data_IF_002434446103
#
_entry.id   IF_002434446103
#
_cell.length_a   1.000
_cell.length_b   1.000
_cell.length_c   1.000
_cell.angle_alpha   90.00
_cell.angle_beta   90.00
_cell.angle_gamma   90.00
#
_symmetry.space_group_name_H-M   'P 1'
#
loop_
_entity.id
_entity.type
_entity.pdbx_description
1 polymer ?
#
# COMPACT_ATOMS: atom_id res chain seq x y z
N UNK A 1 16.85 -18.37 -28.23
CA UNK A 1 15.81 -16.76 -27.99
C UNK A 1 16.10 -16.24 -26.83
N UNK A 2 16.25 -15.00 -26.84
CA UNK A 2 15.97 -14.01 -25.53
C UNK A 2 15.16 -14.09 -24.98
N UNK A 3 14.26 -14.47 -23.95
CA UNK A 3 13.29 -14.25 -22.98
C UNK A 3 12.92 -12.62 -23.00
N UNK A 4 11.92 -12.08 -23.39
CA UNK A 4 11.94 -10.46 -23.01
C UNK A 4 12.03 -10.27 -21.66
N UNK A 5 12.23 -9.02 -20.96
CA UNK A 5 12.03 -8.66 -19.62
C UNK A 5 10.80 -8.58 -19.02
N UNK A 6 10.66 -8.72 -18.19
CA UNK A 6 9.09 -8.14 -17.08
C UNK A 6 8.87 -6.81 -17.75
N UNK A 7 9.23 -5.71 -17.90
CA UNK A 7 8.96 -4.55 -18.43
C UNK A 7 8.59 -4.55 -20.29
N UNK A 8 8.96 -5.36 -21.09
CA UNK A 8 8.39 -5.61 -22.08
C UNK A 8 7.37 -6.29 -22.28
N UNK A 9 7.21 -7.54 -21.53
CA UNK A 9 6.11 -8.16 -21.23
C UNK A 9 4.60 -7.34 -21.06
N UNK A 10 4.95 -6.39 -20.04
CA UNK A 10 3.86 -5.67 -19.39
C UNK A 10 3.44 -4.29 -20.37
N UNK A 11 4.50 -3.78 -20.82
CA UNK A 11 4.26 -3.03 -21.84
C UNK A 11 3.48 -3.37 -23.76
N UNK A 12 3.69 -4.58 -23.46
CA UNK A 12 3.11 -5.27 -24.75
C UNK A 12 1.91 -6.18 -24.61
N UNK A 13 1.23 -5.94 -23.49
CA UNK A 13 -0.08 -6.34 -22.40
C UNK A 13 -0.99 -5.66 -23.53
N UNK A 14 -1.80 -6.20 -23.91
CA UNK A 14 -3.19 -5.50 -24.56
C UNK A 14 -4.55 -5.26 -23.17
N UNK A 15 -4.52 -4.36 -22.77
CA UNK A 15 -5.22 -3.93 -21.28
C UNK A 15 -6.80 -3.76 -21.92
N UNK A 16 -7.73 -4.52 -21.22
CA UNK A 16 -8.68 -4.25 -21.33
C UNK A 16 -9.01 -3.09 -20.44
N UNK A 17 -10.70 -2.70 -21.23
CA UNK A 17 -11.29 -1.90 -20.14
C UNK A 17 -11.62 -2.25 -18.67
N UNK A 18 -11.12 -1.24 -17.76
CA UNK A 18 -11.49 -1.66 -16.33
C UNK A 18 -12.82 -1.81 -15.94
N UNK A 19 -13.93 -1.17 -16.84
CA UNK A 19 -15.34 -1.12 -16.42
C UNK A 19 -15.66 -2.89 -16.86
N UNK A 20 -15.14 -3.52 -18.11
CA UNK A 20 -15.64 -4.88 -18.51
C UNK A 20 -14.76 -5.65 -17.44
N UNK A 21 -13.83 -5.50 -17.46
CA UNK A 21 -12.66 -6.47 -15.91
C UNK A 21 -13.66 -6.41 -14.82
N UNK A 22 -14.26 -5.17 -14.10
CA UNK A 22 -15.04 -5.25 -12.76
C UNK A 22 -16.52 -5.75 -13.42
N UNK A 23 -16.74 -6.17 -14.12
CA UNK A 23 -18.15 -6.63 -14.80
C UNK A 23 -17.93 -7.98 -14.66
N UNK A 24 -16.53 -8.49 -15.16
CA UNK A 24 -16.40 -9.73 -15.25
C UNK A 24 -16.61 -10.43 -13.29
N UNK A 25 -16.14 -9.76 -12.35
CA UNK A 25 -16.31 -9.67 -11.08
C UNK A 25 -17.15 -9.46 -10.47
N UNK A 26 -18.93 -8.83 -11.07
CA UNK A 26 -19.63 -8.66 -10.70
C UNK A 26 -20.29 -7.56 -10.10
N UNK A 27 -18.59 -6.38 -10.06
CA UNK A 27 -18.95 -4.82 -9.26
C UNK A 27 -19.36 -3.89 -10.40
N UNK A 28 -20.59 -2.97 -9.51
CA UNK A 28 -21.81 -2.88 -10.00
C UNK A 28 -20.51 -1.38 -10.52
N UNK A 29 -20.98 -1.18 -12.16
CA UNK A 29 -20.53 0.57 -13.06
C UNK A 29 -20.15 1.58 -11.96
N UNK A 30 -21.47 1.85 -10.94
CA UNK A 30 -21.40 3.13 -10.28
C UNK A 30 -20.58 2.82 -8.85
N UNK A 31 -20.23 1.58 -8.87
CA UNK A 31 -19.67 1.68 -7.47
C UNK A 31 -17.87 1.58 -8.26
N UNK A 32 -17.97 2.03 -9.20
CA UNK A 32 -15.67 2.30 -10.03
C UNK A 32 -15.73 3.86 -9.76
N UNK A 33 -14.63 4.13 -9.33
CA UNK A 33 -14.08 5.24 -9.27
C UNK A 33 -12.56 5.23 -10.20
N UNK A 34 -13.18 5.71 -11.53
CA UNK A 34 -11.49 5.13 -12.44
C UNK A 34 -10.20 6.29 -11.89
N UNK A 35 -9.11 5.95 -11.82
CA UNK A 35 -7.91 6.83 -12.49
C UNK A 35 -6.98 6.52 -13.39
N UNK A 36 -7.39 7.38 -14.57
CA UNK A 36 -7.64 7.16 -15.77
C UNK A 36 -7.60 5.75 -16.07
N UNK A 37 -6.90 5.00 -17.13
CA UNK A 37 -7.24 3.78 -17.75
C UNK A 37 -6.68 2.97 -17.23
N UNK A 38 -5.42 2.94 -16.16
CA UNK A 38 -4.77 1.98 -15.55
C UNK A 38 -5.22 1.32 -14.53
N UNK A 39 -6.30 1.91 -13.39
CA UNK A 39 -6.50 1.50 -12.17
C UNK A 39 -7.87 2.09 -12.26
N UNK A 40 -8.41 1.55 -11.09
CA UNK A 40 -9.91 2.18 -10.11
C UNK A 40 -9.83 2.05 -8.99
N UNK A 41 -10.77 2.76 -7.97
CA UNK A 41 -10.87 2.60 -6.82
C UNK A 41 -12.56 1.57 -6.96
N UNK A 42 -12.62 1.15 -5.50
CA UNK A 42 -13.73 0.63 -5.69
C UNK A 42 -14.56 0.69 -4.35
N UNK A 43 -15.97 1.75 -4.49
CA UNK A 43 -16.37 2.08 -3.32
C UNK A 43 -16.94 0.80 -2.70
N UNK A 44 -16.81 1.16 -1.54
CA UNK A 44 -17.45 0.56 -0.12
C UNK A 44 -18.49 -0.08 -0.17
N UNK A 45 -19.56 0.67 -0.55
CA UNK A 45 -20.98 0.19 -0.91
C UNK A 45 -21.15 -0.82 -1.80
N UNK A 46 -20.19 -1.46 -2.75
CA UNK A 46 -19.72 -2.47 -3.54
C UNK A 46 -19.94 -3.31 -2.21
N UNK A 47 -19.68 -3.54 -1.03
CA UNK A 47 -19.55 -4.63 0.18
C UNK A 47 -21.07 -5.28 -0.27
N UNK A 48 -22.14 -4.06 0.50
CA UNK A 48 -23.41 -4.33 0.88
C UNK A 48 -24.06 -4.75 -0.54
N UNK A 49 -24.10 -4.02 -1.63
CA UNK A 49 -24.50 -4.20 -3.26
C UNK A 49 -24.26 -5.73 -3.65
N UNK A 50 -23.30 -6.71 -3.32
CA UNK A 50 -22.80 -7.68 -3.68
C UNK A 50 -22.94 -8.81 -2.24
N UNK A 51 -23.47 -8.18 -1.47
CA UNK A 51 -23.87 -8.91 -0.14
C UNK A 51 -24.76 -10.53 -0.59
N UNK A 52 -25.60 -10.60 -1.84
CA UNK A 52 -26.28 -11.82 -2.42
C UNK A 52 -25.46 -12.85 -2.55
N UNK A 53 -24.37 -12.63 -3.25
CA UNK A 53 -23.72 -13.19 -3.57
C UNK A 53 -22.98 -14.23 -3.04
N UNK A 54 -22.77 -15.51 -3.30
CA UNK A 54 -22.30 -16.80 -2.42
C UNK A 54 -20.92 -16.16 -2.12
N UNK A 55 -20.65 -16.75 -1.38
CA UNK A 55 -18.87 -16.37 -0.40
C UNK A 55 -17.53 -17.41 -1.14
N UNK A 56 -16.78 -16.37 -1.87
CA UNK A 56 -15.97 -17.49 -2.48
C UNK A 56 -14.97 -18.49 -2.01
N UNK A 57 -14.45 -19.15 -2.24
CA UNK A 57 -13.48 -19.95 -1.46
C UNK A 57 -12.09 -19.13 -1.91
N UNK A 58 -11.76 -19.46 -0.13
CA UNK A 58 -10.15 -18.35 -0.44
C UNK A 58 -9.24 -19.25 -0.16
N UNK A 59 -8.53 -18.68 -0.81
CA UNK A 59 -6.75 -19.39 -1.19
C UNK A 59 -5.61 -18.87 -0.91
N UNK A 60 -4.94 -19.06 0.16
CA UNK A 60 -3.53 -18.49 0.90
C UNK A 60 -2.60 -19.07 -0.20
N UNK A 61 -1.61 -18.08 -0.70
CA UNK A 61 -0.20 -18.45 -1.44
C UNK A 61 0.82 -18.18 -0.35
N UNK A 62 1.32 -18.90 -0.11
CA UNK A 62 2.49 -18.88 1.24
C UNK A 62 3.89 -19.55 -0.07
N UNK A 63 5.08 -19.04 1.15
CA UNK A 63 6.31 -19.94 0.80
C UNK A 63 7.46 -20.44 1.46
N UNK A 64 7.82 -21.06 1.15
CA UNK A 64 9.05 -21.31 2.36
C UNK A 64 9.96 -20.31 3.18
N UNK A 65 10.89 -20.46 3.90
CA UNK A 65 11.63 -19.25 4.18
C UNK A 65 12.57 -18.95 2.84
N UNK A 66 12.29 -17.31 2.46
CA UNK A 66 13.22 -16.93 1.95
C UNK A 66 14.61 -17.14 1.19
N UNK A 67 14.99 -17.32 0.14
CA UNK A 67 16.52 -17.60 -0.15
C UNK A 67 16.86 -16.63 -1.77
N UNK A 68 18.18 -16.38 -1.72
CA UNK A 68 19.08 -15.28 -2.28
C UNK A 68 18.60 -15.95 -3.89
N UNK A 69 17.74 -16.77 -4.28
CA UNK A 69 17.39 -17.36 -5.57
C UNK A 69 16.24 -17.11 -6.03
N UNK A 70 15.09 -16.71 -4.79
CA UNK A 70 13.95 -16.30 -4.87
C UNK A 70 12.59 -17.05 -5.02
N UNK A 71 11.37 -17.02 -4.70
CA UNK A 71 10.22 -17.69 -4.38
C UNK A 71 9.23 -18.01 -5.60
N UNK A 72 9.58 -16.99 -5.87
CA UNK A 72 8.48 -16.45 -7.21
C UNK A 72 6.89 -16.59 -6.72
N UNK A 73 6.52 -16.10 -5.04
CA UNK A 73 5.38 -16.06 -4.66
C UNK A 73 4.12 -15.32 -5.37
N UNK A 74 4.23 -14.62 -6.33
CA UNK A 74 3.65 -13.36 -6.08
C UNK A 74 3.26 -13.77 -7.78
N UNK A 75 4.06 -14.25 -8.42
CA UNK A 75 3.85 -14.94 -9.54
C UNK A 75 3.68 -16.15 -9.85
N UNK A 76 3.08 -16.79 -8.67
CA UNK A 76 2.42 -18.19 -8.18
C UNK A 76 1.17 -17.69 -8.46
N UNK A 77 0.71 -16.61 -7.24
CA UNK A 77 -0.01 -15.70 -7.02
C UNK A 77 -1.24 -15.68 -8.37
N UNK A 78 -0.84 -14.88 -9.15
CA UNK A 78 -0.89 -14.37 -10.17
C UNK A 78 -1.36 -15.39 -11.42
N UNK A 79 -0.51 -16.37 -11.71
CA UNK A 79 -0.46 -17.33 -12.61
C UNK A 79 -1.83 -18.57 -11.92
N UNK A 80 -1.98 -18.65 -10.66
CA UNK A 80 -3.14 -19.43 -10.58
C UNK A 80 -4.09 -18.61 -10.41
N UNK A 81 -3.99 -17.50 -10.27
CA UNK A 81 -5.73 -16.34 -10.83
C UNK A 81 -5.86 -17.28 -12.07
N UNK A 82 -4.83 -16.77 -13.07
CA UNK A 82 -5.08 -16.75 -14.43
C UNK A 82 -5.59 -18.32 -14.54
N UNK A 83 -4.85 -19.77 -14.07
CA UNK A 83 -4.95 -20.36 -13.98
C UNK A 83 -6.49 -21.27 -13.81
N UNK A 84 -7.34 -20.38 -12.85
CA UNK A 84 -8.47 -20.78 -12.70
C UNK A 84 -9.66 -20.66 -13.59
N UNK A 85 -9.21 -18.80 -14.38
CA UNK A 85 -9.82 -19.07 -15.32
C UNK A 85 -9.84 -19.39 -16.54
N UNK A 86 -8.50 -20.02 -17.21
CA UNK A 86 -8.15 -20.55 -18.09
C UNK A 86 -9.10 -21.86 -18.02
N UNK A 87 -9.23 -22.60 -16.65
CA UNK A 87 -10.27 -23.59 -16.66
C UNK A 87 -11.65 -23.06 -16.64
N UNK A 88 -12.20 -22.17 -16.40
CA UNK A 88 -13.37 -21.87 -16.77
C UNK A 88 -14.00 -21.32 -15.12
N UNK A 89 -13.46 -21.28 -14.35
CA UNK A 89 -13.09 -20.51 -13.04
C UNK A 89 -13.32 -18.88 -12.92
N UNK A 90 -14.40 -18.40 -12.17
CA UNK A 90 -14.06 -17.10 -11.69
C UNK A 90 -13.28 -17.15 -10.76
N UNK A 91 -12.24 -16.30 -10.71
CA UNK A 91 -11.11 -15.99 -9.87
C UNK A 91 -10.26 -14.76 -9.90
N UNK A 92 -10.48 -13.76 -8.58
CA UNK A 92 -9.76 -12.84 -8.08
C UNK A 92 -8.74 -12.59 -7.42
N UNK A 93 -7.56 -11.98 -7.87
CA UNK A 93 -6.45 -12.04 -6.94
C UNK A 93 -6.30 -10.69 -6.53
N UNK A 94 -5.78 -11.24 -4.74
CA UNK A 94 -5.67 -9.83 -3.80
C UNK A 94 -4.14 -9.86 -3.83
N UNK A 95 -3.23 -8.75 -3.63
CA UNK A 95 -2.24 -8.66 -3.71
C UNK A 95 -1.51 -7.41 -3.32
N UNK A 96 -0.77 -7.07 -2.56
CA UNK A 96 -0.43 -6.11 -1.75
C UNK A 96 0.43 -4.93 -2.60
N UNK A 97 -0.29 -3.70 -2.61
CA UNK A 97 0.50 -2.52 -3.07
C UNK A 97 2.08 -2.43 -2.96
N UNK A 98 3.43 -2.17 -3.48
CA UNK A 98 4.49 -2.26 -2.76
C UNK A 98 5.13 -0.77 -2.31
N UNK A 99 6.11 -1.08 -1.64
CA UNK A 99 6.58 0.62 -1.05
C UNK A 99 6.80 1.21 -2.72
N UNK A 100 7.29 2.43 -3.03
CA UNK A 100 8.11 3.02 -4.11
C UNK A 100 9.76 3.14 -4.00
N UNK A 101 9.85 3.73 -2.48
CA UNK A 101 11.07 3.11 -2.14
C UNK A 101 12.02 2.37 -3.03
N UNK A 102 12.16 0.88 -2.82
CA UNK A 102 12.57 -0.11 -3.36
C UNK A 102 12.71 -0.10 -5.11
N UNK A 103 11.34 0.82 -5.34
CA UNK A 103 11.36 0.11 -6.83
C UNK A 103 12.88 1.36 -7.43
N UNK A 104 13.32 2.29 -6.95
CA UNK A 104 14.67 3.22 -7.29
C UNK A 104 15.54 2.28 -6.42
N UNK A 105 15.70 1.07 -6.11
CA UNK A 105 16.92 0.68 -5.21
C UNK A 105 17.01 -0.86 -6.31
N UNK A 106 17.42 -1.94 -5.35
CA UNK A 106 18.25 -2.80 -5.79
C UNK A 106 16.93 -3.84 -6.10
N UNK A 107 15.38 -3.11 -5.60
CA UNK A 107 14.43 -4.43 -6.07
C UNK A 107 13.97 -4.05 -7.26
N UNK A 108 13.37 -4.94 -7.98
CA UNK A 108 12.72 -4.76 -9.23
C UNK A 108 11.25 -4.98 -8.56
N UNK A 109 10.62 -4.63 -10.29
CA UNK A 109 8.41 -4.67 -9.25
C UNK A 109 8.42 -5.82 -8.68
N UNK A 110 7.20 -5.50 -8.19
CA UNK A 110 6.62 -6.64 -6.84
C UNK A 110 5.26 -6.74 -7.74
N UNK A 111 4.92 -6.76 -9.06
CA UNK A 111 3.49 -7.33 -10.04
C UNK A 111 3.66 -8.50 -9.98
N UNK A 112 4.74 -9.30 -9.53
CA UNK A 112 4.57 -10.77 -10.35
C UNK A 112 5.95 -10.71 -11.16
N UNK A 113 6.02 -11.61 -12.50
CA UNK A 113 6.53 -11.74 -13.09
C UNK A 113 6.83 -12.74 -14.60
N UNK A 114 7.32 -12.91 -15.72
CA UNK A 114 7.40 -13.30 -16.97
C UNK A 114 5.88 -13.05 -17.84
N UNK A 115 5.16 -13.68 -17.80
CA UNK A 115 3.51 -13.91 -18.32
C UNK A 115 2.28 -13.91 -17.55
N UNK A 116 3.45 -13.93 -16.30
CA UNK A 116 2.19 -13.73 -14.56
C UNK A 116 2.27 -12.48 -14.51
N UNK A 117 1.78 -11.40 -14.25
CA UNK A 117 2.00 -9.96 -14.17
C UNK A 117 0.64 -9.23 -13.68
N UNK A 118 0.88 -8.27 -12.93
CA UNK A 118 -0.53 -7.24 -12.89
C UNK A 118 -0.08 -5.94 -13.56
N UNK A 119 -0.59 -5.95 -14.04
CA UNK A 119 -0.54 -4.39 -15.27
C UNK A 119 -1.42 -3.29 -15.24
N UNK A 120 -1.09 -2.27 -15.19
CA UNK A 120 -0.03 -1.39 -15.84
C UNK A 120 1.09 -1.44 -14.69
N UNK A 121 2.18 -2.36 -15.19
CA UNK A 121 3.30 -2.46 -14.05
C UNK A 121 4.08 -1.12 -13.80
N UNK A 122 4.01 -0.14 -14.46
CA UNK A 122 4.52 1.66 -13.67
C UNK A 122 3.48 2.21 -12.83
N UNK A 123 2.45 1.83 -13.25
CA UNK A 123 1.80 2.64 -12.11
C UNK A 123 1.51 1.97 -11.00
N UNK A 124 1.80 0.53 -10.86
CA UNK A 124 1.60 -0.20 -9.43
C UNK A 124 2.63 -0.02 -8.83
N UNK A 125 4.42 -0.16 -9.60
CA UNK A 125 5.36 0.46 -8.72
C UNK A 125 5.83 1.47 -8.52
N UNK A 126 4.66 2.73 -8.71
CA UNK A 126 5.06 4.10 -8.22
C UNK A 126 3.92 4.31 -7.70
N UNK A 127 3.17 5.72 -7.72
CA UNK A 127 2.20 6.39 -7.09
C UNK A 127 0.75 5.74 -6.99
N UNK A 128 0.70 4.39 -7.50
CA UNK A 128 -1.09 3.74 -7.73
C UNK A 128 -1.53 4.92 -7.84
N UNK A 129 -2.67 4.71 -7.25
CA UNK A 129 -4.02 5.60 -6.66
C UNK A 129 -3.64 6.41 -5.46
N UNK A 130 -2.21 6.45 -4.96
CA UNK A 130 -2.02 7.64 -3.84
C UNK A 130 -2.31 6.92 -2.77
N UNK A 131 -2.38 5.76 -2.37
CA UNK A 131 -2.82 5.07 -0.87
C UNK A 131 -1.45 5.11 -0.05
N UNK A 132 -0.50 5.40 -0.57
CA UNK A 132 0.89 5.26 0.50
C UNK A 132 1.32 6.56 0.68
N UNK A 133 0.66 7.97 -0.32
CA UNK A 133 0.94 8.90 -0.10
C UNK A 133 -0.34 9.54 1.23
N UNK A 134 -1.54 9.34 1.35
CA UNK A 134 -2.68 9.07 2.28
C UNK A 134 -2.07 9.06 3.67
N UNK A 135 -1.33 7.50 3.43
CA UNK A 135 -0.97 6.80 4.97
C UNK A 135 0.33 8.00 5.36
N UNK A 136 0.96 8.59 4.26
CA UNK A 136 2.19 9.50 4.45
C UNK A 136 1.77 10.62 5.60
N UNK A 137 0.46 11.49 4.93
CA UNK A 137 0.16 12.45 4.96
C UNK A 137 -0.98 12.30 6.57
N UNK A 138 -1.15 11.09 6.45
CA UNK A 138 -1.60 11.07 8.25
C UNK A 138 -0.79 10.70 9.09
N UNK A 139 0.39 9.80 9.23
CA UNK A 139 0.93 9.52 9.88
C UNK A 139 1.92 10.89 10.01
N UNK A 140 1.72 11.63 9.59
CA UNK A 140 2.92 12.81 9.36
C UNK A 140 1.93 14.09 10.51
N UNK A 141 1.05 14.09 9.70
CA UNK A 141 0.43 14.65 10.59
C UNK A 141 -0.15 14.40 11.94
N UNK A 142 -0.25 13.19 12.21
CA UNK A 142 0.13 13.12 14.32
C UNK A 142 1.45 13.35 14.66
N UNK A 143 2.36 13.20 13.91
CA UNK A 143 3.87 13.64 14.42
C UNK A 143 3.61 15.57 14.38
N UNK A 144 3.09 15.83 13.23
CA UNK A 144 3.09 17.42 13.66
C UNK A 144 1.71 18.00 14.56
N UNK A 145 0.58 17.35 14.97
CA UNK A 145 0.01 17.93 15.86
C UNK A 145 0.93 17.66 17.26
N UNK A 146 1.47 16.34 17.76
CA UNK A 146 2.06 16.14 18.61
C UNK A 146 3.36 17.25 19.30
N UNK A 147 3.85 17.39 17.96
CA UNK A 147 5.07 18.35 18.22
C UNK A 147 4.44 20.01 18.50
N UNK A 148 3.32 20.33 17.60
CA UNK A 148 2.60 21.65 18.26
C UNK A 148 2.04 21.63 19.62
N UNK A 149 1.84 20.51 20.17
CA UNK A 149 1.20 19.97 21.05
C UNK A 149 2.41 20.19 22.26
N UNK A 150 3.66 19.78 22.18
CA UNK A 150 4.92 20.18 23.01
C UNK A 150 4.66 22.10 23.17
N UNK A 151 5.00 22.33 21.64
CA UNK A 151 5.05 24.05 21.63
C UNK A 151 4.19 24.34 22.38
N UNK A 152 2.95 24.67 22.29
CA UNK A 152 1.66 24.99 22.75
C UNK A 152 1.89 25.08 24.25
N UNK A 153 2.84 24.49 25.11
CA UNK A 153 2.46 24.09 26.21
C UNK A 153 2.50 22.86 26.85
N UNK A 154 2.76 22.13 26.52
CA UNK A 154 2.55 20.32 26.36
C UNK A 154 1.41 19.80 28.28
N UNK A 155 0.42 20.41 27.76
CA UNK A 155 -0.64 20.21 28.82
C UNK A 155 -0.85 18.81 29.22
N UNK A 156 -0.94 17.82 28.52
CA UNK A 156 -0.75 16.38 28.71
C UNK A 156 0.45 15.71 29.20
N UNK A 157 1.85 17.03 29.78
CA UNK A 157 2.92 16.26 30.68
C UNK A 157 3.44 14.99 29.87
N UNK A 158 3.98 15.18 28.54
CA UNK A 158 4.29 14.00 27.69
C UNK A 158 5.64 14.32 27.78
N UNK A 159 6.41 12.99 28.23
CA UNK A 159 8.01 13.11 28.50
C UNK A 159 8.56 12.87 27.08
N UNK A 160 9.05 13.91 26.27
CA UNK A 160 9.66 13.97 25.17
C UNK A 160 10.96 13.09 24.79
N UNK A 161 11.71 12.30 25.55
CA UNK A 161 12.48 11.10 25.63
C UNK A 161 11.92 9.97 25.09
N UNK A 162 10.62 9.74 25.76
CA UNK A 162 9.85 8.98 25.57
C UNK A 162 8.79 8.93 24.56
N UNK A 163 9.08 9.54 23.89
CA UNK A 163 8.03 9.68 22.46
C UNK A 163 8.43 8.60 21.51
N UNK A 164 7.38 7.45 20.99
CA UNK A 164 7.93 6.73 20.37
C UNK A 164 7.48 6.73 18.33
N UNK A 165 6.47 7.69 18.81
CA UNK A 165 5.86 7.85 17.22
C UNK A 165 7.11 8.87 16.51
N UNK A 166 7.35 8.32 15.01
CA UNK A 166 8.15 8.72 15.02
C UNK A 166 7.34 9.69 13.33
N UNK A 167 8.22 9.90 12.88
CA UNK A 167 8.11 10.28 11.08
C UNK A 167 8.18 9.37 10.00
N UNK A 168 6.99 9.51 8.96
CA UNK A 168 7.24 8.45 7.62
C UNK A 168 7.76 9.28 6.61
N UNK A 169 8.53 8.43 5.67
CA UNK A 169 8.23 8.73 3.57
C UNK A 169 8.25 7.22 3.30
N UNK A 170 8.01 7.26 1.92
CA UNK A 170 7.86 6.00 1.20
C UNK A 170 9.53 6.35 0.52
N UNK A 171 10.56 6.11 0.93
CA UNK A 171 11.74 6.77 0.21
C UNK A 171 12.75 5.96 0.81
N UNK A 172 13.91 5.60 0.35
CA UNK A 172 14.97 4.73 1.25
C UNK A 172 15.69 5.77 1.26
N UNK A 173 15.50 6.31 2.38
CA UNK A 173 16.57 7.45 3.08
C UNK A 173 17.25 7.22 4.41
N UNK A 174 18.75 6.51 4.13
CA UNK A 174 19.65 6.18 5.66
C UNK A 174 19.69 7.24 6.37
N UNK A 175 19.89 8.38 6.15
CA UNK A 175 20.20 9.52 6.53
C UNK A 175 18.90 10.43 7.88
N UNK A 176 17.83 9.53 7.52
CA UNK A 176 16.89 10.06 8.63
C UNK A 176 16.39 9.04 9.53
N UNK A 177 17.05 7.94 9.63
CA UNK A 177 16.95 7.13 10.78
C UNK A 177 17.03 7.40 11.84
N UNK A 178 17.98 8.46 12.33
CA UNK A 178 18.13 9.07 13.72
C UNK A 178 18.53 10.58 13.81
N UNK A 179 17.84 11.75 13.92
CA UNK A 179 17.85 12.70 13.81
C UNK A 179 17.22 13.86 14.94
N UNK A 180 17.88 15.02 14.99
CA UNK A 180 17.15 15.84 15.86
C UNK A 180 15.86 16.79 15.32
N UNK A 181 15.06 16.88 15.78
CA UNK A 181 14.12 18.31 15.46
C UNK A 181 13.90 19.23 15.79
N UNK A 182 12.62 20.31 15.73
CA UNK A 182 12.61 21.22 16.45
C UNK A 182 13.67 22.31 17.06
N UNK A 183 14.34 22.15 15.91
CA UNK A 183 16.35 23.14 15.98
C UNK A 183 15.81 24.65 15.41
N UNK A 184 16.41 25.56 16.10
CA UNK A 184 16.52 26.82 15.41
C UNK A 184 16.02 28.04 16.44
N UNK A 185 15.79 27.47 17.60
CA UNK A 185 15.75 28.66 18.98
C UNK A 185 13.44 28.72 18.88
N UNK A 186 13.58 29.44 20.04
CA UNK A 186 12.22 29.45 20.37
C UNK A 186 10.79 29.43 19.81
N UNK A 187 11.25 30.04 18.75
CA UNK A 187 10.18 29.88 17.60
C UNK A 187 10.07 28.87 16.51
N UNK A 188 10.92 27.66 16.46
CA UNK A 188 10.79 26.28 16.07
C UNK A 188 10.29 25.54 16.36
N UNK A 189 9.84 25.12 18.07
CA UNK A 189 9.87 24.30 18.18
C UNK A 189 10.63 23.88 19.47
N UNK A 190 10.36 22.47 20.19
CA UNK A 190 11.22 21.65 21.57
C UNK A 190 12.54 20.76 20.50
N UNK A 191 13.22 21.04 20.61
CA UNK A 191 14.22 20.05 20.41
C UNK A 191 14.18 18.66 20.87
N UNK A 192 13.85 17.96 20.41
CA UNK A 192 13.87 16.39 20.25
C UNK A 192 14.93 15.33 19.10
N UNK A 193 15.11 13.96 20.26
CA UNK A 193 15.41 12.81 19.21
C UNK A 193 14.14 12.50 18.77
N UNK A 194 14.14 11.66 17.15
CA UNK A 194 13.39 11.62 16.30
C UNK A 194 14.17 10.63 14.98
N UNK A 195 13.17 9.72 14.52
CA UNK A 195 13.45 9.87 12.58
C UNK A 195 12.37 9.62 12.48
N UNK A 196 12.57 8.84 10.99
CA UNK A 196 12.02 8.44 9.89
C UNK A 196 12.16 6.89 9.71
N UNK A 197 10.69 6.37 9.65
CA UNK A 197 10.74 5.39 9.11
C UNK A 197 10.21 5.03 7.44
N UNK A 198 10.33 4.01 6.63
CA UNK A 198 9.88 3.75 5.69
C UNK A 198 7.85 3.69 5.74
N UNK A 199 7.10 4.18 4.78
CA UNK A 199 5.59 4.41 4.77
C UNK A 199 5.38 3.11 4.87
N UNK A 200 5.48 2.09 4.41
CA UNK A 200 4.71 0.33 4.41
C UNK A 200 5.20 0.04 6.10
N UNK A 201 5.75 0.39 6.79
CA UNK A 201 6.47 0.41 8.38
C UNK A 201 5.47 1.07 9.42
N UNK A 202 4.58 1.66 8.98
CA UNK A 202 3.90 3.01 9.67
C UNK A 202 2.70 1.88 10.59
N UNK A 203 2.31 1.91 11.87
CA UNK A 203 1.21 1.78 12.37
C UNK A 203 -0.16 2.21 11.63
N UNK A 204 -0.57 3.11 10.81
CA UNK A 204 -1.46 4.16 10.00
C UNK A 204 -1.52 3.07 9.24
N UNK A 205 0.04 2.45 8.16
CA UNK A 205 -0.67 0.89 7.16
C UNK A 205 -1.26 -0.08 7.78
N UNK A 206 -0.74 -0.43 9.25
CA UNK A 206 -1.44 -2.10 9.23
C UNK A 206 -2.55 -1.24 9.85
N UNK A 207 -3.27 -0.57 11.01
CA UNK A 207 -4.32 0.03 10.80
C UNK A 207 -5.24 0.16 9.70
N UNK A 208 -4.91 0.39 8.68
CA UNK A 208 -5.59 0.51 7.40
C UNK A 208 -5.70 -1.07 6.55
N UNK A 209 -4.72 -1.83 6.74
CA UNK A 209 -5.37 -2.73 6.56
C UNK A 209 -5.86 -3.99 7.35
N UNK A 210 -6.08 -3.67 8.19
CA UNK A 210 -7.03 -4.04 9.62
C UNK A 210 -8.64 -3.84 9.63
N UNK A 211 -8.61 -2.73 9.25
CA UNK A 211 -9.67 -1.89 9.39
C UNK A 211 -11.25 -2.19 8.47
N UNK A 212 -12.11 -2.81 9.36
CA UNK A 212 -13.30 -3.15 8.39
C UNK A 212 -14.35 -1.84 7.91
N UNK A 213 -13.85 -0.83 8.10
CA UNK A 213 -14.78 0.61 7.61
C UNK A 213 -14.06 1.73 8.02
N UNK A 214 -14.85 2.65 7.92
CA UNK A 214 -13.90 4.08 7.91
C UNK A 214 -14.43 4.27 9.21
N UNK A 215 -15.25 3.90 10.32
CA UNK A 215 -15.40 3.96 11.58
C UNK A 215 -14.43 3.36 12.98
N UNK A 216 -14.13 2.07 12.33
CA UNK A 216 -13.35 1.20 12.69
C UNK A 216 -12.18 1.57 12.73
N UNK A 217 -11.82 2.25 11.20
CA UNK A 217 -10.32 2.75 11.23
C UNK A 217 -10.21 4.07 12.24
N UNK A 218 -11.32 4.95 12.14
CA UNK A 218 -11.30 6.15 13.27
C UNK A 218 -11.19 5.30 14.24
N UNK A 219 -11.78 4.64 15.15
CA UNK A 219 -11.48 4.43 16.29
C UNK A 219 -10.06 3.74 16.36
N UNK A 220 -9.61 2.96 15.86
CA UNK A 220 -8.13 2.93 15.68
C UNK A 220 -6.95 3.73 15.62
N UNK A 221 -6.90 4.68 14.89
CA UNK A 221 -6.47 5.50 15.20
C UNK A 221 -6.50 6.55 16.26
N UNK A 222 -7.45 6.36 17.03
CA UNK A 222 -7.80 7.09 18.35
C UNK A 222 -7.06 6.15 19.36
N UNK A 223 -6.76 5.07 19.03
CA UNK A 223 -6.33 4.11 20.16
C UNK A 223 -4.60 4.08 20.25
N UNK A 224 -4.43 5.05 19.56
CA UNK A 224 -3.04 5.03 19.15
C UNK A 224 -2.23 5.90 20.05
#
# INVERSE_FOLDING_TARGET
MSFPSDLEIARAANLRPLADVAADAGIPADCLEPYGEGAAKIKLSAIERMSDLPKARYVVVSAITPTPLGEGKTTTTVGLGMGFSHIGKKATIAIRQPSMGPTFGIKGGAAGGGYSQVVPMELFNLHLTGDMHAVTAAHNMCSAMLDAHLFHGNELGLDMHNITWRRVMDMNDRALRDIVVGMGGVGNGTPRESGFDITVASEVMAIFCLATGLEDLQERLGQV
#
